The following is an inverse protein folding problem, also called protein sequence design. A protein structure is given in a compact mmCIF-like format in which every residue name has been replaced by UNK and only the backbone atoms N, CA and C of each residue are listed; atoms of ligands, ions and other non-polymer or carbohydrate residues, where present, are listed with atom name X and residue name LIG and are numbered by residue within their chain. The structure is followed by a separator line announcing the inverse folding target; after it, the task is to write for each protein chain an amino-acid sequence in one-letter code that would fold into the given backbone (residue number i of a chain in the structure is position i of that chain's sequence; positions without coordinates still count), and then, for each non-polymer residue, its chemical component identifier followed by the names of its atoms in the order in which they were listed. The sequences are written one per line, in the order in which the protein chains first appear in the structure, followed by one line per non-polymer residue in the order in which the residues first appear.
data_IF_221170065785
#
_entry.id   IF_221170065785
#
_cell.length_a   1.000
_cell.length_b   1.000
_cell.length_c   1.000
_cell.angle_alpha   90.00
_cell.angle_beta   90.00
_cell.angle_gamma   90.00
#
_symmetry.space_group_name_H-M   'P 1'
#
loop_
_entity.id
_entity.type
_entity.pdbx_description
1 polymer ?
#
# COMPACT_ATOMS: atom_id res chain seq x y z
N UNK A 1 -16.66 -24.28 -32.58
CA UNK A 1 -17.14 -22.96 -31.38
C UNK A 1 -15.64 -22.98 -30.67
N UNK A 2 -14.71 -22.52 -31.11
CA UNK A 2 -13.29 -22.29 -30.43
C UNK A 2 -13.53 -20.88 -29.35
N UNK A 3 -13.21 -20.75 -28.34
CA UNK A 3 -12.81 -19.83 -27.87
C UNK A 3 -12.01 -19.32 -27.94
N UNK A 4 -11.20 -18.05 -28.73
CA UNK A 4 -9.86 -17.85 -29.11
C UNK A 4 -9.22 -17.83 -28.04
N UNK A 5 -8.06 -18.38 -28.11
CA UNK A 5 -6.74 -18.72 -26.99
C UNK A 5 -6.64 -17.25 -26.25
N UNK A 6 -6.30 -15.92 -26.77
CA UNK A 6 -6.54 -14.78 -26.26
C UNK A 6 -7.55 -14.73 -25.20
N UNK A 7 -9.11 -14.49 -25.08
CA UNK A 7 -9.88 -15.09 -24.30
C UNK A 7 -9.50 -16.01 -23.06
N UNK A 8 -8.61 -16.53 -23.13
CA UNK A 8 -8.24 -17.75 -21.86
C UNK A 8 -7.19 -17.32 -21.30
N UNK A 9 -5.83 -16.31 -21.94
CA UNK A 9 -4.69 -15.89 -21.14
C UNK A 9 -5.29 -14.61 -20.73
N UNK A 10 -6.43 -14.04 -21.13
CA UNK A 10 -6.51 -12.91 -20.45
C UNK A 10 -7.33 -13.05 -18.88
N UNK A 11 -8.23 -14.47 -18.69
CA UNK A 11 -8.61 -14.88 -17.82
C UNK A 11 -7.89 -15.50 -16.85
N UNK A 12 -7.09 -16.13 -17.03
CA UNK A 12 -6.19 -16.45 -16.15
C UNK A 12 -5.18 -15.37 -15.86
N UNK A 13 -4.68 -14.56 -16.28
CA UNK A 13 -4.25 -13.45 -15.81
C UNK A 13 -4.70 -12.63 -14.75
N UNK A 14 -5.72 -12.31 -14.71
CA UNK A 14 -6.64 -11.88 -13.90
C UNK A 14 -6.99 -12.65 -12.77
N UNK A 15 -7.05 -13.92 -12.89
CA UNK A 15 -6.93 -14.42 -11.49
C UNK A 15 -5.90 -14.26 -11.14
N UNK A 16 -4.63 -14.68 -11.45
CA UNK A 16 -3.49 -14.45 -11.26
C UNK A 16 -3.46 -12.98 -10.61
N UNK A 17 -3.69 -11.91 -10.88
CA UNK A 17 -3.72 -10.96 -10.33
C UNK A 17 -4.29 -11.01 -9.03
N UNK A 18 -5.40 -11.37 -9.31
CA UNK A 18 -6.73 -10.93 -7.79
C UNK A 18 -5.69 -11.83 -6.87
N UNK A 19 -5.47 -12.95 -6.98
CA UNK A 19 -4.84 -13.66 -6.01
C UNK A 19 -3.61 -13.39 -5.62
N UNK A 20 -2.77 -12.34 -6.29
CA UNK A 20 -1.50 -11.75 -5.85
C UNK A 20 -1.59 -10.21 -5.33
N UNK A 21 -2.84 -9.55 -5.66
CA UNK A 21 -3.35 -8.51 -4.64
C UNK A 21 -3.77 -9.04 -3.24
N UNK A 22 -4.64 -10.07 -3.68
CA UNK A 22 -4.60 -10.69 -1.67
C UNK A 22 -3.84 -11.30 -1.42
N UNK A 23 -2.45 -11.54 -1.31
CA UNK A 23 -1.52 -11.81 -0.96
C UNK A 23 -0.57 -10.80 -0.32
N UNK A 24 -0.87 -9.85 -1.56
CA UNK A 24 -0.02 -8.18 -1.07
C UNK A 24 -0.71 -7.68 -0.21
N UNK A 25 -1.95 -7.70 0.18
CA UNK A 25 -2.94 -7.32 1.14
C UNK A 25 -2.40 -8.09 2.46
N UNK A 26 -2.48 -9.07 2.14
CA UNK A 26 -2.45 -9.69 3.58
C UNK A 26 -0.92 -9.45 4.28
N UNK A 27 0.20 -9.47 2.94
CA UNK A 27 1.14 -9.10 3.25
C UNK A 27 1.59 -7.90 4.15
N UNK A 28 0.67 -6.98 3.55
CA UNK A 28 0.37 -5.45 3.96
C UNK A 28 -0.04 -5.71 5.12
N UNK A 29 -1.10 -6.59 5.50
CA UNK A 29 -1.72 -6.42 6.60
C UNK A 29 -0.98 -6.89 8.30
N UNK A 30 -0.31 -7.61 7.89
CA UNK A 30 0.83 -8.81 9.04
C UNK A 30 1.90 -7.99 8.66
N UNK A 31 2.71 -7.02 7.78
CA UNK A 31 3.39 -6.09 7.96
C UNK A 31 3.14 -4.66 9.05
N UNK A 32 2.03 -4.03 8.76
CA UNK A 32 1.38 -3.15 9.79
C UNK A 32 1.32 -3.88 11.21
N UNK A 33 0.83 -4.82 11.34
CA UNK A 33 0.98 -5.69 13.11
C UNK A 33 2.24 -6.10 13.01
N UNK A 34 3.26 -6.41 12.55
CA UNK A 34 4.64 -6.72 13.05
C UNK A 34 5.23 -5.64 13.12
N UNK A 35 5.48 -4.65 12.12
CA UNK A 35 6.58 -3.20 12.56
C UNK A 35 5.60 -2.28 13.57
N UNK A 36 4.81 -2.75 14.22
CA UNK A 36 4.07 -1.52 15.30
C UNK A 36 4.58 -2.70 16.85
N UNK A 37 4.62 -3.88 16.75
CA UNK A 37 4.67 -4.51 17.62
C UNK A 37 6.14 -4.59 18.61
N UNK A 38 6.73 -4.53 19.53
CA UNK A 38 7.97 -4.03 20.27
C UNK A 38 9.23 -4.76 19.60
N UNK A 39 9.05 -6.13 19.60
CA UNK A 39 9.60 -7.09 19.11
C UNK A 39 10.19 -7.08 17.58
N UNK A 40 11.20 -5.95 17.25
CA UNK A 40 11.27 -5.46 15.81
C UNK A 40 12.48 -6.64 15.33
N UNK A 41 13.52 -7.06 16.15
CA UNK A 41 14.13 -8.58 15.66
C UNK A 41 13.29 -9.58 14.76
N UNK A 42 12.20 -10.56 15.84
CA UNK A 42 11.35 -11.44 15.03
C UNK A 42 10.30 -10.83 14.08
N UNK A 43 10.24 -9.39 14.14
CA UNK A 43 9.20 -9.58 13.57
C UNK A 43 9.27 -8.65 12.15
N UNK A 44 10.87 -8.10 11.98
CA UNK A 44 11.66 -7.93 10.29
C UNK A 44 11.63 -9.32 9.80
N UNK A 45 12.31 -9.85 10.78
CA UNK A 45 12.53 -11.29 10.31
C UNK A 45 11.41 -11.75 9.46
N UNK A 46 10.62 -12.27 10.25
CA UNK A 46 9.22 -12.90 9.39
C UNK A 46 8.42 -11.74 8.49
N UNK A 47 8.21 -10.63 8.49
CA UNK A 47 8.37 -10.01 7.44
C UNK A 47 8.83 -10.30 5.96
N UNK A 48 10.28 -9.63 5.88
CA UNK A 48 11.05 -10.05 4.86
C UNK A 48 11.03 -11.68 4.23
N UNK A 49 11.18 -12.91 5.21
CA UNK A 49 10.95 -13.81 5.29
C UNK A 49 9.52 -14.45 4.75
N UNK A 50 8.37 -13.85 5.32
CA UNK A 50 7.23 -14.21 4.28
C UNK A 50 6.91 -13.25 3.13
N UNK A 51 7.54 -11.72 2.64
CA UNK A 51 7.97 -11.93 1.43
C UNK A 51 8.81 -12.66 -0.02
N UNK A 52 9.72 -12.59 0.67
CA UNK A 52 10.61 -13.76 -0.35
C UNK A 52 10.21 -15.18 -0.57
N UNK A 53 9.27 -15.50 0.74
CA UNK A 53 8.58 -17.25 0.33
C UNK A 53 7.49 -16.70 -0.61
N UNK A 54 6.55 -15.71 -0.41
CA UNK A 54 5.52 -15.35 -1.67
C UNK A 54 6.41 -15.23 -3.00
N UNK A 55 7.25 -14.52 -3.31
CA UNK A 55 8.24 -14.19 -4.56
C UNK A 55 8.31 -15.89 -4.99
N UNK A 56 9.18 -16.54 -4.07
CA UNK A 56 9.51 -17.89 -4.29
C UNK A 56 8.39 -19.05 -4.92
N UNK A 57 7.30 -18.31 -4.25
CA UNK A 57 6.20 -19.36 -4.85
C UNK A 57 5.02 -18.93 -6.32
N UNK A 58 5.49 -17.35 -6.12
CA UNK A 58 5.01 -16.85 -7.48
C UNK A 58 5.93 -17.07 -8.76
N UNK A 59 7.12 -17.43 -8.24
CA UNK A 59 8.34 -17.94 -9.62
C UNK A 59 8.16 -19.16 -9.95
N UNK A 60 7.19 -20.14 -8.84
CA UNK A 60 7.45 -21.64 -9.09
C UNK A 60 5.32 -21.44 -9.81
N UNK A 61 4.72 -20.67 -9.54
CA UNK A 61 3.86 -21.11 -10.27
C UNK A 61 3.06 -20.82 -11.96
N UNK A 62 3.60 -19.25 -11.96
CA UNK A 62 3.31 -19.14 -13.45
C UNK A 62 3.94 -19.58 -14.26
N UNK A 63 3.35 -19.56 -15.87
CA UNK A 63 3.91 -20.80 -16.78
C UNK A 63 5.44 -19.82 -17.35
N UNK A 64 6.08 -20.96 -17.43
CA UNK A 64 7.93 -20.31 -18.47
C UNK A 64 7.12 -19.65 -19.60
N UNK A 65 7.33 -18.45 -19.52
CA UNK A 65 7.67 -17.64 -20.97
C UNK A 65 8.80 -18.38 -21.14
N UNK A 66 9.51 -18.48 -22.68
CA UNK A 66 10.37 -19.11 -23.18
C UNK A 66 11.56 -18.53 -22.45
N UNK A 67 11.58 -17.51 -21.83
CA UNK A 67 12.91 -16.58 -21.15
C UNK A 67 13.47 -17.14 -20.27
N UNK A 68 12.34 -17.53 -19.10
CA UNK A 68 12.29 -17.76 -17.54
C UNK A 68 12.91 -19.51 -17.23
N UNK A 69 13.00 -19.91 -18.23
CA UNK A 69 13.57 -21.76 -17.98
C UNK A 69 15.38 -21.68 -17.25
N UNK A 70 15.75 -20.39 -17.05
CA UNK A 70 16.79 -19.92 -16.40
C UNK A 70 16.31 -19.07 -14.88
N UNK A 71 15.07 -18.64 -14.59
CA UNK A 71 15.27 -17.62 -13.12
C UNK A 71 15.75 -18.72 -12.03
N UNK A 72 16.83 -18.10 -11.73
CA UNK A 72 17.43 -18.57 -10.71
C UNK A 72 16.65 -18.53 -9.19
N UNK A 73 16.19 -19.40 -8.64
CA UNK A 73 15.33 -19.59 -7.32
C UNK A 73 15.97 -19.44 -5.74
N UNK A 74 17.63 -19.55 -5.86
CA UNK A 74 18.36 -19.81 -4.28
C UNK A 74 18.51 -18.43 -4.28
N UNK A 75 18.15 -17.40 -4.18
CA UNK A 75 18.59 -15.57 -3.92
C UNK A 75 17.26 -15.98 -2.51
N UNK A 76 16.35 -15.84 -3.24
CA UNK A 76 14.86 -16.16 -2.44
C UNK A 76 15.15 -16.66 -0.79
N UNK A 77 15.93 -18.20 -0.87
CA UNK A 77 15.84 -18.96 0.12
C UNK A 77 17.50 -18.00 0.88
N UNK A 78 18.20 -17.38 0.04
CA UNK A 78 19.54 -16.46 0.98
C UNK A 78 18.91 -15.17 1.59
N UNK A 79 17.83 -14.45 0.72
CA UNK A 79 17.14 -13.47 1.36
C UNK A 79 16.21 -13.73 2.82
N UNK A 80 15.19 -15.19 2.32
CA UNK A 80 15.21 -15.09 3.56
C UNK A 80 15.95 -15.62 4.74
N UNK A 81 17.08 -16.20 4.73
CA UNK A 81 17.76 -16.57 5.87
C UNK A 81 18.86 -15.51 6.43
N UNK A 82 19.02 -14.56 5.45
CA UNK A 82 19.61 -13.26 6.10
C UNK A 82 17.89 -12.19 6.77
N UNK A 83 17.12 -12.69 6.40
CA UNK A 83 16.03 -11.80 7.41
C UNK A 83 15.89 -12.90 8.44
N UNK A 84 16.02 -14.02 9.01
CA UNK A 84 15.96 -14.47 10.06
C UNK A 84 17.03 -14.48 10.70
N UNK A 85 18.14 -13.91 10.47
CA UNK A 85 19.82 -14.06 10.98
C UNK A 85 19.03 -12.30 12.12
N UNK A 86 17.79 -11.50 11.51
CA UNK A 86 17.59 -10.84 12.38
C UNK A 86 17.00 -11.14 13.56
N UNK A 87 16.21 -12.31 13.71
CA UNK A 87 15.32 -12.70 15.06
C UNK A 87 16.95 -13.66 15.55
N UNK A 88 18.16 -13.80 15.63
CA UNK A 88 19.06 -14.51 16.14
C UNK A 88 20.44 -13.52 16.75
N UNK A 89 20.28 -12.17 15.87
CA UNK A 89 21.47 -11.54 15.99
C UNK A 89 20.72 -9.97 16.57
N UNK A 90 21.90 -9.67 17.96
CA UNK A 90 21.49 -8.01 18.72
C UNK A 90 22.72 -7.55 18.27
N UNK A 91 23.54 -7.96 17.50
CA UNK A 91 24.38 -6.37 17.22
C UNK A 91 24.15 -5.70 15.54
N UNK A 92 23.26 -4.12 16.04
CA UNK A 92 23.51 -3.14 15.19
C UNK A 92 24.20 -3.09 13.57
N UNK A 93 25.11 -3.24 13.82
CA UNK A 93 25.91 -3.21 12.20
C UNK A 93 25.80 -4.35 11.66
N UNK A 94 25.39 -5.60 11.75
CA UNK A 94 25.33 -7.00 11.65
C UNK A 94 23.68 -7.08 10.87
N UNK A 95 23.26 -6.63 11.53
CA UNK A 95 21.37 -6.48 11.45
C UNK A 95 20.95 -5.54 10.24
N UNK A 96 22.01 -4.43 9.79
CA UNK A 96 22.08 -3.45 8.73
C UNK A 96 22.56 -4.25 7.53
N UNK A 97 23.83 -5.35 7.50
CA UNK A 97 24.22 -6.13 6.52
C UNK A 97 23.90 -7.35 6.20
N UNK A 98 22.91 -7.44 6.97
CA UNK A 98 21.85 -8.65 7.04
C UNK A 98 20.21 -8.19 5.95
N UNK A 99 20.09 -6.95 6.69
CA UNK A 99 19.00 -6.34 5.57
C UNK A 99 19.85 -5.96 4.48
N UNK A 100 20.28 -5.63 4.16
CA UNK A 100 21.11 -5.36 2.52
C UNK A 100 21.54 -6.26 2.02
N UNK A 101 21.95 -7.47 2.41
CA UNK A 101 22.19 -8.78 2.10
C UNK A 101 21.02 -9.46 1.35
N UNK A 102 19.91 -9.06 2.21
CA UNK A 102 18.42 -9.75 2.30
C UNK A 102 17.78 -9.26 0.84
N UNK A 103 18.19 -7.85 0.66
CA UNK A 103 17.11 -6.74 -0.45
C UNK A 103 18.26 -6.99 -1.46
N UNK A 104 19.34 -7.27 -1.30
CA UNK A 104 20.29 -7.45 -2.82
C UNK A 104 20.30 -8.82 -2.83
N UNK A 105 19.73 -10.08 -2.52
CA UNK A 105 19.42 -11.16 -3.23
C UNK A 105 18.11 -11.12 -3.44
N UNK A 106 17.13 -10.28 -2.89
CA UNK A 106 16.01 -9.99 -3.47
C UNK A 106 15.73 -9.72 -5.11
N UNK A 107 16.88 -8.80 -5.36
CA UNK A 107 16.72 -8.05 -6.57
C UNK A 107 17.52 -9.30 -7.74
N UNK A 108 18.48 -10.28 -7.23
CA UNK A 108 18.72 -10.90 -8.45
C UNK A 108 17.96 -11.80 -9.07
N UNK A 109 17.39 -12.47 -8.48
CA UNK A 109 15.74 -13.12 -10.15
C UNK A 109 15.65 -12.59 -10.80
N UNK A 110 15.92 -10.87 -10.83
CA UNK A 110 15.39 -10.00 -12.32
C UNK A 110 16.46 -9.92 -13.06
N UNK A 111 17.86 -10.39 -13.00
CA UNK A 111 19.03 -10.64 -13.66
C UNK A 111 18.23 -11.27 -14.50
N UNK A 112 18.71 -11.18 -16.38
CA UNK A 112 18.28 -11.91 -17.38
C UNK A 112 19.68 -13.42 -17.41
N UNK A 113 19.06 -14.27 -17.91
CA UNK A 113 20.67 -15.18 -18.50
C UNK A 113 20.75 -16.40 -17.36
N UNK A 114 19.36 -16.21 -16.21
CA UNK A 114 19.75 -16.87 -15.13
C UNK A 114 20.91 -17.40 -14.18
N UNK A 115 20.79 -18.90 -14.24
CA UNK A 115 22.41 -19.10 -13.49
C UNK A 115 23.67 -18.58 -14.84
N UNK A 116 23.65 -18.62 -15.69
CA UNK A 116 24.60 -17.86 -16.42
C UNK A 116 24.66 -16.30 -16.10
N UNK A 117 24.23 -16.18 -16.41
CA UNK A 117 23.41 -14.57 -16.24
C UNK A 117 24.00 -13.97 -14.97
N UNK A 118 23.85 -14.78 -13.59
CA UNK A 118 24.23 -14.32 -12.48
C UNK A 118 25.88 -14.89 -12.38
N UNK A 119 26.68 -15.61 -13.04
CA UNK A 119 27.95 -15.61 -12.44
C UNK A 119 28.35 -15.11 -13.89
N UNK A 120 28.14 -14.37 -14.77
CA UNK A 120 28.69 -13.22 -15.74
C UNK A 120 28.23 -11.67 -15.16
N UNK A 121 27.10 -11.50 -14.52
CA UNK A 121 26.84 -10.68 -13.96
C UNK A 121 27.82 -9.42 -13.31
N UNK A 122 28.12 -8.40 -13.88
CA UNK A 122 28.99 -6.99 -13.16
C UNK A 122 28.53 -6.84 -12.29
N UNK A 123 28.97 -5.37 -11.69
CA UNK A 123 28.91 -4.77 -10.43
C UNK A 123 27.93 -3.89 -11.93
N UNK A 124 27.82 -3.31 -12.58
CA UNK A 124 26.85 -2.71 -13.22
C UNK A 124 25.09 -3.50 -13.79
N UNK A 125 25.23 -4.74 -13.82
CA UNK A 125 24.31 -5.72 -13.71
C UNK A 125 23.49 -5.49 -12.31
N UNK A 126 24.52 -5.46 -11.07
CA UNK A 126 23.84 -5.83 -10.08
C UNK A 126 23.32 -4.12 -9.83
N UNK A 127 23.64 -2.93 -9.85
CA UNK A 127 23.26 -1.95 -9.85
C UNK A 127 21.87 -1.24 -10.25
N UNK A 128 21.75 -2.12 -11.88
CA UNK A 128 20.89 -2.20 -13.04
C UNK A 128 19.57 -2.82 -11.97
N UNK A 129 19.68 -4.25 -11.86
CA UNK A 129 19.02 -4.64 -11.43
C UNK A 129 18.44 -4.41 -9.70
N UNK A 130 19.01 -3.62 -9.09
CA UNK A 130 18.57 -3.45 -7.43
C UNK A 130 17.60 -1.99 -8.43
N UNK A 131 18.59 -0.75 -9.10
CA UNK A 131 17.29 0.69 -9.79
C UNK A 131 15.97 -0.19 -10.69
N UNK A 132 16.06 -1.23 -11.02
CA UNK A 132 15.25 -1.81 -12.41
C UNK A 132 13.87 -2.84 -11.20
N UNK A 133 14.52 -3.08 -10.03
CA UNK A 133 13.88 -4.05 -9.01
C UNK A 133 12.90 -3.15 -8.33
N UNK A 134 13.80 -2.00 -7.83
CA UNK A 134 13.34 -0.63 -7.20
C UNK A 134 11.79 0.17 -8.19
N UNK A 135 12.34 -0.04 -9.40
CA UNK A 135 11.50 0.81 -9.80
C UNK A 135 10.21 0.42 -10.69
N UNK A 136 10.53 -1.49 -10.75
CA UNK A 136 9.27 -2.10 -11.29
C UNK A 136 8.33 -2.20 -9.73
N UNK A 137 9.74 -2.34 -8.37
CA UNK A 137 8.23 -2.39 -7.23
C UNK A 137 7.62 -1.20 -7.40
N UNK A 138 8.05 -0.05 -7.48
CA UNK A 138 6.97 0.95 -7.09
C UNK A 138 5.97 1.12 -7.98
N UNK A 139 6.41 0.48 -9.39
CA UNK A 139 5.21 0.75 -10.67
C UNK A 139 4.51 -0.25 -10.88
N UNK A 140 5.04 -1.36 -10.34
CA UNK A 140 4.13 -2.81 -10.53
C UNK A 140 2.64 -3.31 -9.95
N UNK A 141 2.56 -2.04 -8.55
CA UNK A 141 0.90 -2.11 -8.28
C UNK A 141 0.35 -1.62 -9.20
N UNK A 142 0.48 -0.60 -9.71
CA UNK A 142 -0.34 -0.23 -10.49
C UNK A 142 -0.57 -0.89 -11.83
N UNK A 143 0.00 -1.63 -12.25
CA UNK A 143 0.04 -2.40 -13.22
C UNK A 143 -0.80 -3.91 -12.89
N UNK A 144 -0.64 -4.27 -11.37
CA UNK A 144 -1.37 -5.49 -11.23
C UNK A 144 -2.69 -5.20 -10.92
N UNK A 145 -2.72 -3.58 -10.36
CA UNK A 145 -4.38 -3.08 -10.66
C UNK A 145 -5.23 -3.45 -12.41
N UNK A 146 -4.53 -2.07 -13.13
CA UNK A 146 -4.88 -2.69 -14.17
C UNK A 146 -5.32 -4.26 -15.01
N UNK A 147 -4.62 -5.66 -14.12
CA UNK A 147 -4.71 -6.61 -14.73
C UNK A 147 -5.64 -7.90 -13.65
N UNK A 148 -6.34 -7.05 -12.59
CA UNK A 148 -7.35 -7.60 -11.83
C UNK A 148 -8.61 -7.84 -12.71
N UNK A 149 -8.72 -7.45 -13.91
CA UNK A 149 -9.91 -7.41 -15.08
C UNK A 149 -11.04 -6.64 -14.19
N UNK A 150 -12.43 -7.37 -14.40
CA UNK A 150 -13.40 -6.89 -13.88
C UNK A 150 -13.54 -6.93 -12.31
N UNK A 151 -13.98 -5.63 -12.05
CA UNK A 151 -14.34 -5.57 -10.37
C UNK A 151 -15.81 -5.64 -10.19
N UNK A 152 -16.86 -6.23 -9.16
CA UNK A 152 -18.02 -6.19 -8.81
C UNK A 152 -18.39 -4.61 -8.75
N UNK A 153 -19.59 -4.42 -9.01
CA UNK A 153 -19.87 -2.82 -9.24
C UNK A 153 -19.79 -2.18 -7.35
N UNK A 154 -20.23 -3.04 -6.82
CA UNK A 154 -20.25 -2.61 -5.54
C UNK A 154 -18.66 -1.90 -4.91
N UNK A 155 -17.58 -3.12 -4.99
CA UNK A 155 -16.22 -2.68 -5.07
C UNK A 155 -15.64 -1.80 -5.59
N UNK A 156 -16.21 -1.40 -6.90
CA UNK A 156 -16.22 0.01 -7.90
C UNK A 156 -16.62 1.33 -6.73
N UNK A 157 -17.75 0.85 -6.40
CA UNK A 157 -18.22 2.21 -5.62
C UNK A 157 -17.60 2.46 -4.24
N UNK A 158 -17.28 1.21 -3.76
CA UNK A 158 -16.72 1.13 -2.42
C UNK A 158 -15.25 2.10 -2.14
N UNK A 159 -14.27 1.46 -3.62
CA UNK A 159 -13.10 2.08 -4.28
C UNK A 159 -13.25 3.84 -4.47
N UNK A 160 -14.35 3.87 -5.65
CA UNK A 160 -14.92 5.74 -5.66
C UNK A 160 -15.31 6.55 -4.67
N UNK A 161 -15.93 5.80 -3.58
CA UNK A 161 -15.80 6.42 -2.30
C UNK A 161 -14.72 6.93 -1.25
N UNK A 162 -14.00 5.56 -1.57
CA UNK A 162 -12.79 5.75 -0.63
C UNK A 162 -11.72 6.85 -1.09
N UNK A 163 -11.50 6.88 -2.76
CA UNK A 163 -10.76 7.89 -3.21
C UNK A 163 -11.45 8.87 -3.03
N UNK A 164 -12.75 9.70 -3.15
CA UNK A 164 -13.83 10.59 -3.24
C UNK A 164 -12.95 11.13 -1.94
N UNK A 165 -13.42 10.36 -0.70
CA UNK A 165 -12.66 10.83 0.50
C UNK A 165 -11.54 10.96 1.02
N UNK A 166 -10.88 10.50 0.40
CA UNK A 166 -8.88 10.83 0.26
C UNK A 166 -8.73 12.01 -0.05
N UNK A 167 -9.87 12.27 -1.73
CA UNK A 167 -9.48 13.76 -2.10
C UNK A 167 -9.99 14.54 -1.27
N UNK A 168 -10.53 14.36 -0.25
CA UNK A 168 -11.62 15.65 0.51
C UNK A 168 -10.79 15.80 1.05
N UNK A 169 -9.95 14.93 1.74
CA UNK A 169 -8.98 15.53 3.46
C UNK A 169 -8.61 16.95 3.19
N UNK A 170 -7.57 17.27 1.70
CA UNK A 170 -6.82 18.72 1.81
C UNK A 170 -8.27 19.87 2.27
N UNK A 171 -9.17 19.39 1.53
CA UNK A 171 -10.28 20.79 2.07
C UNK A 171 -10.71 20.49 3.10
N UNK A 172 -11.09 19.21 3.46
CA UNK A 172 -11.81 19.29 4.98
C UNK A 172 -10.93 19.91 6.01
N UNK A 173 -9.29 19.58 6.14
CA UNK A 173 -8.39 20.22 6.71
C UNK A 173 -8.21 21.55 6.63
N UNK A 174 -8.12 22.24 5.96
CA UNK A 174 -7.95 23.32 5.90
C UNK A 174 -9.33 24.15 6.21
N UNK A 175 -10.12 23.88 5.63
CA UNK A 175 -11.95 24.45 6.16
C UNK A 175 -12.06 24.15 7.94
N UNK A 176 -11.87 22.65 8.32
CA UNK A 176 -12.26 22.51 9.61
C UNK A 176 -11.07 23.63 10.56
N UNK A 177 -9.64 23.89 9.89
CA UNK A 177 -8.87 24.48 10.50
C UNK A 177 -9.23 25.56 10.69
N UNK A 178 -9.96 26.61 9.23
CA UNK A 178 -10.37 28.16 9.37
C UNK A 178 -11.49 27.94 10.42
N UNK A 179 -12.18 26.85 10.47
CA UNK A 179 -13.45 27.00 11.81
C UNK A 179 -13.18 27.10 12.81
N UNK A 180 -11.87 26.14 12.95
CA UNK A 180 -11.69 26.01 14.50
C UNK A 180 -10.67 27.00 14.40
N UNK A 181 -10.23 27.96 14.38
CA UNK A 181 -8.97 29.11 14.72
C UNK A 181 -10.53 30.22 14.56
N UNK A 182 -11.81 30.34 14.49
CA UNK A 182 -12.42 31.57 13.94
C UNK A 182 -13.23 31.41 15.57
N UNK A 183 -13.69 29.77 16.19
CA UNK A 183 -14.95 29.58 17.40
C UNK A 183 -14.09 28.26 17.90
N UNK A 184 -13.87 29.00 19.29
CA UNK A 184 -13.46 27.80 20.49
C UNK A 184 -14.37 26.77 20.84
N UNK A 185 -15.56 26.96 20.38
CA UNK A 185 -16.19 25.65 20.55
C UNK A 185 -16.61 24.73 19.34
N UNK A 186 -15.96 25.07 17.83
CA UNK A 186 -15.93 24.40 16.68
C UNK A 186 -14.38 23.48 17.14
N UNK A 187 -13.54 24.52 17.94
CA UNK A 187 -12.28 23.78 17.94
C UNK A 187 -12.43 22.87 19.14
N UNK A 188 -13.05 22.97 20.43
CA UNK A 188 -13.08 21.64 21.10
C UNK A 188 -13.83 20.40 20.40
N UNK A 189 -14.75 21.10 19.64
CA UNK A 189 -15.59 19.67 18.57
C UNK A 189 -14.56 18.81 17.76
N UNK A 190 -13.36 19.66 17.35
CA UNK A 190 -12.86 19.14 16.41
C UNK A 190 -11.62 18.30 16.91
N UNK A 191 -11.31 18.72 18.28
CA UNK A 191 -10.30 18.33 18.90
C UNK A 191 -10.61 16.93 19.39
N UNK A 192 -12.33 16.93 20.27
CA UNK A 192 -12.51 15.36 20.24
C UNK A 192 -12.81 14.25 19.15
N UNK A 193 -13.21 14.89 18.16
CA UNK A 193 -13.36 14.14 16.87
C UNK A 193 -12.11 13.86 16.66
N UNK A 194 -11.07 14.49 16.18
CA UNK A 194 -9.72 13.97 15.80
C UNK A 194 -8.66 13.89 16.98
N UNK A 195 -9.46 12.70 17.89
CA UNK A 195 -8.45 12.21 19.01
C UNK A 195 -8.08 11.00 18.54
N UNK A 196 -6.99 10.99 19.54
CA UNK A 196 -6.02 9.70 18.84
C UNK A 196 -6.09 8.10 18.18
N UNK A 197 -8.16 7.46 18.45
CA UNK A 197 -8.42 6.59 17.52
C UNK A 197 -8.37 7.04 16.43
N UNK A 198 -8.31 8.61 15.67
CA UNK A 198 -8.59 8.98 14.26
C UNK A 198 -7.72 8.65 13.54
N UNK A 199 -6.20 9.14 14.62
CA UNK A 199 -4.98 8.97 13.94
C UNK A 199 -4.56 8.35 13.87
N UNK A 200 -4.60 6.95 14.78
CA UNK A 200 -4.32 5.47 15.44
C UNK A 200 -4.68 4.79 13.89
N UNK A 201 -5.54 5.02 13.18
CA UNK A 201 -6.24 4.22 12.42
C UNK A 201 -6.19 4.92 10.98
N UNK A 202 -5.83 5.95 10.99
CA UNK A 202 -5.34 6.34 9.80
C UNK A 202 -3.94 6.08 9.85
N UNK A 203 -2.76 6.03 10.62
CA UNK A 203 -1.74 5.80 10.34
C UNK A 203 -1.89 4.36 10.03
N UNK A 204 -2.68 2.68 10.81
CA UNK A 204 -2.58 1.86 10.24
C UNK A 204 -3.10 1.76 8.52
N UNK A 205 -3.73 2.30 8.44
CA UNK A 205 -4.30 2.41 6.78
C UNK A 205 -2.92 2.53 6.22
N UNK A 206 -2.35 4.17 6.55
CA UNK A 206 -1.15 4.31 5.26
C UNK A 206 -0.25 3.32 5.47
N UNK A 207 0.44 2.70 6.62
CA UNK A 207 0.79 1.77 6.48
C UNK A 207 0.66 0.46 5.77
N UNK A 208 -0.23 0.25 6.08
CA UNK A 208 -1.00 -1.33 5.27
C UNK A 208 -0.98 -0.85 3.60
N UNK A 209 -1.57 0.23 3.29
CA UNK A 209 -1.78 0.39 1.91
C UNK A 209 -0.02 0.23 1.33
N UNK A 210 0.44 1.48 2.28
CA UNK A 210 1.82 1.79 1.27
C UNK A 210 2.67 0.35 1.55
N UNK A 211 3.08 -0.39 2.38
CA UNK A 211 3.38 -2.20 2.47
C UNK A 211 2.49 -3.23 1.32
N UNK A 212 1.36 -2.74 1.09
CA UNK A 212 0.34 -3.75 0.41
C UNK A 212 0.96 -3.33 -1.20
N UNK A 213 1.39 -1.71 -1.25
CA UNK A 213 1.45 -1.72 -2.63
C UNK A 213 2.66 -1.73 -3.00
N UNK A 214 3.73 -2.32 -2.09
CA UNK A 214 5.28 -2.61 -2.79
C UNK A 214 5.05 -4.22 -2.50
N UNK A 215 4.10 -4.93 -2.19
CA UNK A 215 4.21 -6.44 -1.89
C UNK A 215 3.72 -6.37 -3.39
N UNK A 216 3.08 -5.67 -3.58
CA UNK A 216 1.79 -5.96 -5.12
C UNK A 216 2.71 -5.67 -6.28
N UNK A 217 3.69 -4.66 -5.76
CA UNK A 217 4.16 -4.53 -7.09
C UNK A 217 5.88 -5.41 -6.88
N UNK A 218 6.28 -5.47 -6.37
CA UNK A 218 7.13 -6.96 -6.24
C UNK A 218 6.99 -8.30 -6.98
N UNK A 219 5.79 -8.63 -6.42
CA UNK A 219 5.41 -9.60 -6.80
C UNK A 219 4.82 -9.83 -8.72
N UNK A 220 4.27 -8.36 -8.65
CA UNK A 220 3.68 -8.45 -9.79
C UNK A 220 4.70 -8.51 -11.05
N UNK A 221 6.50 -7.87 -10.32
CA UNK A 221 7.78 -8.27 -11.47
C UNK A 221 8.14 -9.19 -11.65
N UNK A 222 7.92 -10.43 -10.62
CA UNK A 222 8.21 -11.81 -10.83
C UNK A 222 6.68 -12.27 -11.65
N UNK A 223 5.68 -12.20 -11.93
CA UNK A 223 4.34 -12.90 -12.35
C UNK A 223 4.32 -12.50 -13.91
N UNK A 224 4.83 -10.60 -14.21
CA UNK A 224 4.55 -10.16 -15.44
C UNK A 224 5.85 -9.73 -16.27
N UNK A 225 7.04 -10.12 -16.08
CA UNK A 225 7.78 -9.09 -16.11
C UNK A 225 7.74 -8.72 -17.66
N UNK A 226 8.23 -7.27 -17.16
CA UNK A 226 8.31 -6.13 -18.79
C UNK A 226 9.69 -5.80 -19.12
N UNK A 227 10.11 -4.66 -20.08
CA UNK A 227 11.06 -4.49 -20.15
C UNK A 227 11.06 -2.88 -19.26
N UNK A 228 11.92 -2.56 -18.94
CA UNK A 228 12.03 -1.39 -18.21
C UNK A 228 10.99 0.04 -19.14
N UNK A 229 10.25 0.14 -18.58
CA UNK A 229 9.32 1.33 -19.51
C UNK A 229 9.23 2.40 -18.67
N UNK A 230 9.09 3.80 -19.11
CA UNK A 230 8.25 4.56 -18.44
C UNK A 230 6.91 4.32 -17.80
N UNK A 231 6.15 4.21 -16.59
CA UNK A 231 4.75 4.11 -16.17
C UNK A 231 3.68 5.15 -16.81
N UNK A 232 3.31 4.21 -17.60
CA UNK A 232 2.37 4.80 -18.12
C UNK A 232 0.93 5.32 -17.31
N UNK A 233 0.63 6.30 -16.46
CA UNK A 233 -0.08 6.39 -15.59
C UNK A 233 -1.34 6.44 -16.00
N UNK A 234 -2.74 5.54 -15.52
CA UNK A 234 -3.82 5.97 -16.04
C UNK A 234 -4.67 6.82 -15.93
N UNK A 235 -5.13 7.87 -16.85
CA UNK A 235 -5.36 9.17 -16.76
C UNK A 235 -6.67 9.17 -15.70
N UNK A 236 -6.09 9.55 -14.39
CA UNK A 236 -6.93 9.79 -12.94
C UNK A 236 -8.31 11.22 -13.59
N UNK A 237 -9.22 10.33 -13.64
CA UNK A 237 -10.22 10.72 -14.18
C UNK A 237 -11.49 11.02 -13.04
N UNK A 238 -11.94 12.11 -12.32
CA UNK A 238 -12.70 12.47 -11.30
C UNK A 238 -14.11 11.84 -11.65
N UNK A 239 -14.29 10.66 -11.08
CA UNK A 239 -15.75 10.58 -11.59
C UNK A 239 -16.91 11.60 -10.92
N UNK A 240 -18.06 11.37 -11.29
CA UNK A 240 -18.95 11.70 -10.36
C UNK A 240 -19.35 11.62 -8.99
N UNK A 241 -19.11 10.17 -8.47
CA UNK A 241 -18.46 9.88 -7.30
C UNK A 241 -17.57 10.54 -5.91
N UNK A 242 -16.29 10.86 -6.84
CA UNK A 242 -15.47 11.60 -5.99
C UNK A 242 -15.97 12.71 -5.95
N UNK A 243 -16.65 13.56 -6.80
CA UNK A 243 -16.79 15.05 -6.66
C UNK A 243 -18.09 14.83 -6.30
N UNK A 244 -18.77 14.35 -5.94
CA UNK A 244 -19.97 14.10 -4.82
C UNK A 244 -19.20 14.25 -3.41
N UNK A 245 -18.32 13.39 -3.07
CA UNK A 245 -17.88 12.97 -1.91
C UNK A 245 -16.90 14.08 -1.39
N UNK A 246 -16.39 14.75 -2.44
CA UNK A 246 -15.16 16.21 -2.16
C UNK A 246 -16.12 16.94 -1.91
N UNK A 247 -17.45 18.00 -2.40
CA UNK A 247 -18.31 18.62 -2.35
C UNK A 247 -19.06 17.75 -1.09
N UNK A 248 -19.52 17.21 -0.76
CA UNK A 248 -20.36 16.61 0.50
C UNK A 248 -19.35 16.52 1.43
N UNK A 249 -18.26 16.08 1.70
CA UNK A 249 -17.68 15.89 2.63
C UNK A 249 -17.35 17.69 3.46
N UNK A 250 -17.00 18.33 2.53
CA UNK A 250 -16.84 20.18 2.49
C UNK A 250 -17.97 20.45 3.12
N UNK A 251 -19.20 20.25 3.03
CA UNK A 251 -20.52 20.59 3.01
C UNK A 251 -20.64 20.14 4.25
N UNK A 252 -20.66 19.09 4.54
CA UNK A 252 -20.26 18.73 5.66
C UNK A 252 -20.06 19.16 6.98
N UNK A 253 -18.39 19.61 6.33
CA UNK A 253 -17.57 20.35 7.49
C UNK A 253 -18.66 21.68 7.60
N UNK A 254 -18.92 22.61 7.22
CA UNK A 254 -19.53 23.97 6.93
C UNK A 254 -20.83 23.74 7.93
N UNK A 255 -21.81 22.39 7.47
CA UNK A 255 -23.06 21.93 8.32
C UNK A 255 -22.39 21.92 9.65
N UNK A 256 -21.94 21.50 10.40
CA UNK A 256 -21.33 20.73 11.33
C UNK A 256 -20.83 22.46 12.40
N UNK A 257 -20.42 22.92 11.30
CA UNK A 257 -19.99 24.60 11.94
C UNK A 257 -21.02 24.98 12.61
N UNK A 258 -21.92 25.58 11.15
CA UNK A 258 -23.22 26.52 11.45
C UNK A 258 -24.22 25.38 12.81
N UNK A 259 -23.85 24.09 12.65
CA UNK A 259 -24.71 23.79 14.13
C UNK A 259 -24.18 23.26 15.43
N UNK A 260 -22.96 24.18 15.34
CA UNK A 260 -22.31 24.56 16.32
C UNK A 260 -22.79 25.74 16.60
N UNK A 261 -22.63 26.11 15.95
CA UNK A 261 -23.21 27.63 16.01
C UNK A 261 -24.39 28.43 16.41
N UNK A 262 -25.41 27.85 15.82
CA UNK A 262 -27.04 27.50 16.22
C UNK A 262 -27.26 27.10 17.72
N UNK A 263 -26.28 25.83 17.73
CA UNK A 263 -26.59 25.41 19.25
C UNK A 263 -26.05 26.61 19.82
N UNK A 264 -24.93 27.47 20.31
CA UNK A 264 -24.95 28.48 20.93
C UNK A 264 -25.74 29.68 20.95
N UNK A 265 -26.17 30.15 19.81
CA UNK A 265 -26.92 31.13 19.77
C UNK A 265 -28.54 31.00 20.26
N UNK A 266 -29.12 29.43 19.72
CA UNK A 266 -30.15 28.90 20.93
C UNK A 266 -30.13 28.39 21.88
N UNK A 267 -29.39 27.68 22.13
CA UNK A 267 -28.87 27.02 23.57
C UNK A 267 -29.53 27.65 24.94
N UNK A 268 -29.91 28.87 25.36
CA UNK A 268 -30.43 29.87 26.08
C UNK A 268 -29.50 29.08 27.38
N UNK A 269 -30.19 29.64 28.75
CA UNK A 269 -29.61 29.73 30.09
C UNK A 269 -29.04 27.68 30.62
N UNK A 270 -29.32 27.21 29.76
CA UNK A 270 -28.98 25.77 29.82
C UNK A 270 -27.55 25.47 29.45
N UNK A 271 -27.27 26.52 28.30
CA UNK A 271 -25.69 26.55 27.90
C UNK A 271 -24.31 27.34 28.12
N UNK A 272 -25.14 28.41 28.92
CA UNK A 272 -24.53 29.33 30.13
C UNK A 272 -23.96 28.59 30.86
N UNK A 273 -25.28 27.72 32.03
CA UNK A 273 -24.78 27.63 32.64
C UNK A 273 -23.62 26.05 33.36
N UNK A 274 -24.13 25.26 31.80
CA UNK A 274 -23.12 24.13 31.67
C UNK A 274 -21.88 24.75 31.48
N UNK A 275 -21.43 25.92 31.15
CA UNK A 275 -19.95 26.70 30.67
C UNK A 275 -19.52 27.42 31.73
N UNK A 276 -20.20 28.27 32.48
CA UNK A 276 -19.88 29.02 33.39
C UNK A 276 -19.51 28.07 34.75
N UNK A 277 -20.26 27.45 34.75
CA UNK A 277 -20.25 26.57 36.50
C UNK A 277 -20.83 27.37 37.23
N UNK A 278 -21.85 28.15 37.12
CA UNK A 278 -22.85 29.07 38.26
C UNK A 278 -24.24 28.32 38.37
N UNK A 279 -24.49 27.88 39.38
CA UNK A 279 -25.35 27.27 39.88
C UNK A 279 -26.77 28.19 39.97
#
# INVERSE_FOLDING_TARGET
MTLPAEHLTLLVMSRAARLLLLVALVIGLLGDHLLRAPQWGFNVALGLATMAAAAFVVSMRLPDQKERSETVRWPWLGAAFFAAMWAVRDSEPLLAMDVLAALSLACLPLIRGGNRGLREAGVADLVAAAVGTAWRTATGGADLVRNIGSVPVAWRTVVAVGVGLLVAIPAVLIFSALFASADPLFDKAVRSLVGVKLGSILSHLLLTVVLTWLAAGYLWTHAAPRPLAPPSLPAVRLGPVQVMMLLGATALVFALFVAVQAGSLFGGEAFVRNQTGLT
#
